data_IF_951164076177
#
_entry.id   IF_951164076177
#
_cell.length_a   1.000
_cell.length_b   1.000
_cell.length_c   1.000
_cell.angle_alpha   90.00
_cell.angle_beta   90.00
_cell.angle_gamma   90.00
#
_symmetry.space_group_name_H-M   'P 1'
#
loop_
_entity.id
_entity.type
_entity.pdbx_description
1 polymer ?
#
# COMPACT_ATOMS: atom_id res chain seq x y z
N UNK A 1 -9.38 -12.08 6.36
CA UNK A 1 -8.65 -11.64 6.82
C UNK A 1 -7.45 -12.41 7.45
N UNK A 2 -7.53 -14.05 8.01
CA UNK A 2 -7.02 -14.98 8.59
C UNK A 2 -6.09 -15.26 7.59
N UNK A 3 -6.18 -15.71 6.28
CA UNK A 3 -5.69 -16.01 4.95
C UNK A 3 -4.56 -15.18 4.77
N UNK A 4 -4.66 -13.77 4.23
CA UNK A 4 -3.91 -12.49 4.20
C UNK A 4 -3.01 -12.21 5.06
N UNK A 5 -3.19 -12.24 6.40
CA UNK A 5 -2.39 -12.20 7.89
C UNK A 5 -1.58 -13.05 7.79
N UNK A 6 -1.70 -14.84 7.67
CA UNK A 6 -0.83 -15.37 7.54
C UNK A 6 0.17 -15.26 6.04
N UNK A 7 -0.17 -15.42 5.27
CA UNK A 7 0.56 -15.27 4.24
C UNK A 7 1.67 -13.49 4.78
N UNK A 8 0.68 -12.86 3.96
CA UNK A 8 1.93 -11.63 4.73
C UNK A 8 2.38 -11.00 6.07
N UNK A 9 1.88 -11.35 6.72
CA UNK A 9 2.38 -11.52 8.45
C UNK A 9 3.63 -11.37 8.48
N UNK A 10 5.06 -12.82 7.70
CA UNK A 10 5.95 -12.70 8.14
C UNK A 10 6.59 -11.34 7.73
N UNK A 11 6.49 -10.58 6.11
CA UNK A 11 7.13 -9.78 5.63
C UNK A 11 6.70 -8.20 6.29
N UNK A 12 5.22 -7.88 7.02
CA UNK A 12 5.03 -7.05 7.71
C UNK A 12 5.49 -6.83 9.20
N UNK A 13 6.07 -7.74 9.61
CA UNK A 13 6.97 -8.61 10.88
C UNK A 13 8.16 -7.66 9.87
N UNK A 14 8.89 -8.21 9.14
CA UNK A 14 10.04 -7.83 8.94
C UNK A 14 10.30 -6.38 8.73
N UNK A 15 9.22 -6.11 7.46
CA UNK A 15 8.91 -4.26 7.42
C UNK A 15 8.92 -3.69 8.96
N UNK A 16 8.11 -3.69 9.61
CA UNK A 16 8.19 -3.19 11.14
C UNK A 16 9.19 -2.98 11.94
N UNK A 17 9.79 -3.91 11.98
CA UNK A 17 11.38 -4.26 13.14
C UNK A 17 12.63 -3.34 12.11
N UNK A 18 12.39 -3.67 10.45
CA UNK A 18 13.29 -2.61 9.71
C UNK A 18 12.86 -1.14 10.12
N UNK A 19 11.68 -0.93 9.88
CA UNK A 19 11.15 0.52 10.35
C UNK A 19 11.20 0.95 11.66
N UNK A 20 11.52 -0.16 12.77
CA UNK A 20 11.81 0.38 14.20
C UNK A 20 13.77 0.64 14.15
N UNK A 21 13.82 -0.74 13.25
CA UNK A 21 15.23 -0.01 13.04
C UNK A 21 15.90 1.90 12.34
N UNK A 22 15.43 1.54 11.71
CA UNK A 22 15.79 2.99 10.82
C UNK A 22 15.42 3.96 11.52
N UNK A 23 14.27 4.30 12.06
CA UNK A 23 13.43 5.33 12.91
C UNK A 23 14.41 5.56 14.08
N UNK A 24 15.18 4.45 14.93
CA UNK A 24 16.16 4.70 16.07
C UNK A 24 17.41 4.98 15.23
N UNK A 25 17.90 4.07 14.04
CA UNK A 25 19.36 5.27 13.34
C UNK A 25 18.96 6.83 13.09
N UNK A 26 18.06 6.45 11.82
CA UNK A 26 18.44 7.58 11.40
C UNK A 26 18.01 9.03 12.38
N UNK A 27 16.72 8.83 13.24
CA UNK A 27 16.79 10.11 14.06
C UNK A 27 17.74 10.20 14.89
N UNK A 28 18.39 9.67 14.97
CA UNK A 28 20.15 9.70 15.69
C UNK A 28 21.23 10.83 15.27
N UNK A 29 20.92 11.14 14.12
CA UNK A 29 21.54 11.94 12.98
C UNK A 29 20.96 13.68 13.18
N UNK A 30 19.61 13.50 13.17
CA UNK A 30 19.23 15.02 13.32
C UNK A 30 18.68 15.09 14.13
N UNK A 31 20.22 15.19 14.90
CA UNK A 31 20.19 15.53 16.77
C UNK A 31 20.22 17.19 16.30
N UNK A 32 18.65 18.01 16.30
CA UNK A 32 18.79 19.57 16.42
C UNK A 32 19.19 19.93 17.58
N UNK A 33 20.72 19.76 18.35
CA UNK A 33 20.86 20.87 19.56
C UNK A 33 21.01 21.90 19.26
N UNK A 34 19.71 22.90 19.79
CA UNK A 34 19.90 23.91 19.32
C UNK A 34 20.17 25.10 18.30
N UNK A 35 19.42 26.02 18.61
CA UNK A 35 19.13 26.88 17.08
C UNK A 35 21.38 27.76 16.82
N UNK A 36 21.79 26.42 16.62
CA UNK A 36 23.03 26.67 16.31
C UNK A 36 24.20 25.75 16.56
N UNK A 37 24.31 25.30 15.26
CA UNK A 37 24.87 24.15 14.20
C UNK A 37 24.38 22.98 14.90
N UNK A 38 23.95 22.48 13.11
CA UNK A 38 24.00 20.66 13.33
C UNK A 38 25.19 20.42 13.83
N UNK A 39 24.84 19.72 14.98
CA UNK A 39 26.16 18.57 15.04
C UNK A 39 26.04 16.74 14.48
N UNK A 40 26.48 16.87 13.27
CA UNK A 40 26.44 15.53 12.92
C UNK A 40 26.95 14.52 14.50
N UNK A 41 25.98 13.48 15.18
CA UNK A 41 27.02 12.56 15.31
C UNK A 41 27.32 11.50 14.82
N UNK A 42 28.18 11.03 15.33
CA UNK A 42 29.45 10.09 14.66
C UNK A 42 28.77 8.92 14.30
N UNK A 43 27.18 8.65 13.96
CA UNK A 43 27.00 7.20 13.31
C UNK A 43 26.69 7.39 12.31
N UNK A 44 27.57 6.29 12.14
CA UNK A 44 28.18 5.94 10.87
C UNK A 44 26.86 6.04 9.70
N UNK A 45 27.62 6.65 8.52
CA UNK A 45 26.42 7.55 7.25
C UNK A 45 26.48 6.02 6.52
N UNK A 46 27.09 4.96 6.30
CA UNK A 46 27.03 3.68 5.88
C UNK A 46 26.13 2.92 6.48
N UNK A 47 25.78 2.94 8.08
CA UNK A 47 25.25 2.16 8.61
C UNK A 47 23.15 2.71 8.14
N UNK A 48 23.20 3.84 8.33
CA UNK A 48 22.23 4.69 7.99
C UNK A 48 21.19 4.16 7.04
N UNK A 49 22.57 3.90 5.44
CA UNK A 49 22.01 3.91 4.32
C UNK A 49 21.63 2.30 4.08
N UNK A 50 22.26 1.32 5.00
CA UNK A 50 22.20 -0.06 4.85
C UNK A 50 20.88 0.18 5.58
N UNK A 51 20.91 0.30 6.84
CA UNK A 51 19.64 -0.02 7.28
C UNK A 51 18.18 0.94 6.38
N UNK A 52 18.41 1.90 6.19
CA UNK A 52 17.50 2.43 4.82
C UNK A 52 17.30 1.68 3.61
N UNK A 53 18.11 0.50 3.36
CA UNK A 53 17.62 -0.50 2.21
C UNK A 53 17.40 -1.49 2.59
N UNK A 54 17.57 -2.07 3.82
CA UNK A 54 16.94 -3.24 4.36
C UNK A 54 15.09 -2.39 4.46
N UNK A 55 14.98 -1.89 4.92
CA UNK A 55 13.95 -1.07 5.14
C UNK A 55 12.60 -0.87 4.06
N UNK A 56 13.72 0.03 2.43
CA UNK A 56 12.99 -0.09 1.64
C UNK A 56 12.82 -1.56 1.31
N UNK A 57 13.30 -2.79 1.15
CA UNK A 57 13.29 -3.71 0.35
C UNK A 57 12.08 -4.53 1.17
N UNK A 58 12.56 -4.64 2.40
CA UNK A 58 11.16 -4.97 3.15
C UNK A 58 10.02 -4.32 2.84
N UNK A 59 9.82 -3.26 2.32
CA UNK A 59 8.27 -2.13 3.03
C UNK A 59 7.99 -3.04 1.66
N UNK A 60 8.41 -2.87 0.00
CA UNK A 60 8.25 -3.41 -1.42
C UNK A 60 7.38 -4.70 -0.71
N UNK A 61 8.64 -5.52 -0.27
CA UNK A 61 8.08 -6.92 -0.11
C UNK A 61 6.83 -7.44 0.51
N UNK A 62 6.67 -6.48 1.92
CA UNK A 62 5.26 -6.20 2.54
C UNK A 62 4.18 -6.15 1.59
N UNK A 63 4.27 -4.50 0.80
CA UNK A 63 3.72 -4.46 0.25
C UNK A 63 2.93 -5.52 -1.26
N UNK A 64 3.69 -6.37 -1.51
CA UNK A 64 3.62 -7.30 -2.56
C UNK A 64 2.95 -8.15 -1.75
N UNK A 65 3.53 -8.91 -1.04
CA UNK A 65 2.38 -9.66 -0.16
C UNK A 65 1.24 -9.74 0.38
N UNK A 66 1.18 -8.49 0.65
CA UNK A 66 -0.44 -7.81 0.94
C UNK A 66 -1.31 -7.61 -0.05
N UNK A 67 -0.74 -7.03 -1.43
CA UNK A 67 -1.62 -6.74 -2.03
C UNK A 67 -1.85 -8.09 -3.01
N UNK A 68 -0.85 -8.89 -3.42
CA UNK A 68 -1.40 -10.45 -4.05
C UNK A 68 -2.24 -11.30 -3.19
N UNK A 69 -1.72 -11.21 -1.91
CA UNK A 69 -2.85 -12.02 -0.76
C UNK A 69 -4.78 -11.54 -0.97
N UNK A 70 -4.53 -10.62 -0.96
CA UNK A 70 -6.05 -9.85 -1.03
C UNK A 70 -6.28 -10.44 -2.80
N UNK A 71 -6.02 -10.01 -3.13
CA UNK A 71 -6.29 -10.01 -4.93
C UNK A 71 -6.23 -11.66 -4.87
N UNK A 72 -5.31 -12.31 -4.82
CA UNK A 72 -5.57 -14.07 -5.52
C UNK A 72 -6.79 -14.39 -3.95
N UNK A 73 -6.88 -14.18 -2.59
CA UNK A 73 -7.88 -14.32 -2.13
C UNK A 73 -9.42 -14.07 -2.68
N UNK A 74 -9.36 -12.85 -3.38
CA UNK A 74 -10.61 -12.55 -4.06
C UNK A 74 -11.45 -13.43 -5.18
N UNK A 75 -9.56 -13.75 -6.06
CA UNK A 75 -9.70 -15.10 -6.97
C UNK A 75 -10.18 -16.01 -6.51
N UNK A 76 -9.30 -16.71 -6.00
CA UNK A 76 -9.72 -18.37 -5.01
C UNK A 76 -11.20 -17.85 -4.63
N UNK A 77 -11.50 -17.17 -4.08
CA UNK A 77 -12.96 -16.81 -3.54
C UNK A 77 -14.45 -17.07 -4.68
N UNK A 78 -13.93 -16.45 -5.29
CA UNK A 78 -14.74 -16.48 -6.89
C UNK A 78 -14.62 -17.51 -7.80
N UNK A 79 -13.58 -18.34 -8.18
CA UNK A 79 -12.72 -19.39 -8.81
C UNK A 79 -13.70 -20.77 -7.96
N UNK A 80 -13.58 -20.93 -6.80
CA UNK A 80 -14.32 -21.94 -5.94
C UNK A 80 -15.61 -21.59 -5.52
N UNK A 81 -16.34 -20.94 -5.89
CA UNK A 81 -17.83 -20.39 -5.54
C UNK A 81 -17.90 -20.32 -4.10
N UNK A 82 -17.31 -19.61 -3.73
CA UNK A 82 -17.34 -18.82 -1.65
C UNK A 82 -16.18 -19.93 -1.01
N UNK A 83 -15.80 -20.78 -1.43
CA UNK A 83 -14.95 -21.76 -0.71
C UNK A 83 -13.47 -21.41 -1.00
N UNK A 84 -12.62 -21.21 -0.33
CA UNK A 84 -10.87 -20.40 -0.16
C UNK A 84 -9.91 -21.54 -0.40
N UNK A 85 -8.94 -21.77 -0.74
CA UNK A 85 -7.94 -23.09 -1.44
C UNK A 85 -6.94 -21.73 -0.71
N UNK A 86 -6.27 -21.54 1.12
CA UNK A 86 -5.15 -21.14 1.58
C UNK A 86 -4.00 -21.50 0.49
N UNK A 87 -3.84 -22.89 0.47
CA UNK A 87 -2.51 -23.53 -0.15
C UNK A 87 -2.24 -22.88 -1.31
N UNK A 88 -3.09 -22.82 -2.14
CA UNK A 88 -3.33 -22.23 -4.06
C UNK A 88 -3.10 -21.00 -3.93
N UNK A 89 -3.65 -20.08 -2.69
CA UNK A 89 -3.59 -18.88 -2.78
C UNK A 89 -2.12 -18.59 -2.07
N UNK A 90 -1.29 -18.98 -1.40
CA UNK A 90 0.03 -19.00 -0.72
C UNK A 90 1.31 -19.33 -1.95
N UNK A 91 0.69 -20.26 -2.59
CA UNK A 91 2.14 -21.02 -3.96
C UNK A 91 1.66 -19.61 -5.22
N UNK A 92 0.26 -19.24 -5.42
CA UNK A 92 0.29 -18.15 -6.45
C UNK A 92 0.73 -16.71 -6.25
N UNK A 93 0.38 -16.24 -5.03
CA UNK A 93 1.44 -15.54 -4.64
C UNK A 93 2.89 -15.26 -4.52
N UNK A 94 4.03 -16.60 -3.66
CA UNK A 94 4.94 -16.75 -4.34
C UNK A 94 5.56 -16.56 -5.90
N UNK A 95 4.74 -16.70 -6.65
CA UNK A 95 4.98 -17.16 -7.82
C UNK A 95 5.06 -16.28 -8.54
N UNK A 96 4.11 -15.33 -8.18
CA UNK A 96 4.07 -14.31 -9.12
C UNK A 96 4.63 -13.19 -8.37
N UNK A 97 5.26 -13.01 -7.13
CA UNK A 97 6.30 -11.90 -6.43
C UNK A 97 7.26 -11.32 -7.30
N UNK A 98 8.16 -12.15 -8.59
CA UNK A 98 8.55 -11.22 -9.57
C UNK A 98 7.44 -10.36 -10.51
N UNK A 99 6.57 -10.75 -11.16
CA UNK A 99 5.76 -10.23 -11.87
C UNK A 99 5.17 -8.66 -11.16
N UNK A 100 4.71 -8.69 -9.64
CA UNK A 100 4.15 -7.84 -9.03
C UNK A 100 5.24 -6.78 -8.92
N UNK A 101 6.70 -7.28 -8.63
CA UNK A 101 7.73 -6.58 -8.45
C UNK A 101 7.73 -5.82 -9.30
N UNK A 102 8.11 -6.18 -10.52
CA UNK A 102 8.43 -5.70 -11.74
C UNK A 102 6.83 -4.40 -11.86
N UNK A 103 5.81 -5.06 -11.96
CA UNK A 103 4.82 -3.80 -11.77
C UNK A 103 4.64 -2.87 -11.32
N UNK A 104 5.03 -3.27 -9.91
CA UNK A 104 5.53 -2.28 -8.93
C UNK A 104 6.42 -0.90 -9.18
N UNK A 105 7.41 -1.26 -10.11
CA UNK A 105 8.33 -0.97 -10.48
C UNK A 105 7.79 -0.08 -11.75
N UNK A 106 7.32 -0.31 -12.68
CA UNK A 106 6.84 -0.09 -13.26
C UNK A 106 5.82 1.37 -13.20
N UNK A 107 4.87 1.09 -12.30
CA UNK A 107 3.91 1.69 -11.60
C UNK A 107 4.83 3.05 -11.46
N UNK A 108 5.49 3.08 -10.56
CA UNK A 108 6.39 3.89 -9.66
C UNK A 108 7.10 4.73 -11.04
N UNK A 109 7.59 4.27 -12.02
CA UNK A 109 8.22 5.20 -12.90
C UNK A 109 7.16 5.58 -13.56
N UNK A 110 5.92 5.08 -13.70
CA UNK A 110 5.00 5.77 -14.72
C UNK A 110 4.42 7.05 -14.10
N UNK A 111 4.13 6.75 -12.20
CA UNK A 111 3.73 8.13 -12.11
C UNK A 111 4.79 8.84 -11.34
N UNK A 112 5.85 9.24 -11.13
CA UNK A 112 7.01 9.42 -11.48
C UNK A 112 6.82 10.65 -12.17
N UNK A 113 7.33 9.86 -14.01
CA UNK A 113 7.00 10.51 -15.24
C UNK A 113 5.70 11.93 -15.21
N UNK A 114 4.54 11.15 -14.68
CA UNK A 114 3.50 11.33 -14.90
C UNK A 114 3.47 12.74 -14.13
N UNK A 115 4.30 12.58 -12.44
CA UNK A 115 4.21 14.04 -11.73
C UNK A 115 5.46 15.30 -12.25
N UNK A 116 6.20 14.62 -12.80
CA UNK A 116 7.49 15.81 -13.82
C UNK A 116 6.76 16.24 -14.58
N UNK A 117 5.29 15.66 -15.57
CA UNK A 117 4.34 16.47 -16.42
C UNK A 117 3.75 17.10 -16.19
N UNK A 118 3.26 17.30 -14.85
CA UNK A 118 2.64 18.10 -14.33
C UNK A 118 1.24 17.50 -13.37
N UNK A 119 0.51 18.29 -12.70
CA UNK A 119 -0.90 17.56 -11.96
C UNK A 119 -1.73 16.67 -12.81
N UNK A 120 -2.43 17.15 -13.94
CA UNK A 120 -3.17 16.42 -14.60
C UNK A 120 -2.81 15.45 -15.19
N UNK A 121 -1.59 15.26 -15.89
CA UNK A 121 -1.15 13.61 -16.08
C UNK A 121 -1.14 12.92 -15.15
N UNK A 122 -0.93 13.23 -13.97
CA UNK A 122 -0.79 12.28 -12.14
C UNK A 122 -2.32 11.92 -12.12
N UNK A 123 -2.87 12.53 -12.02
CA UNK A 123 -4.12 12.99 -11.70
C UNK A 123 -4.81 11.49 -12.32
N UNK A 124 -4.87 11.54 -13.55
CA UNK A 124 -5.29 10.68 -14.86
C UNK A 124 -4.30 9.36 -14.67
N UNK A 125 -2.94 9.33 -14.33
CA UNK A 125 -2.15 7.66 -14.13
C UNK A 125 -2.42 7.16 -13.05
N UNK A 126 -3.13 7.88 -12.03
CA UNK A 126 -3.44 7.01 -10.67
C UNK A 126 -4.09 6.35 -10.60
N UNK A 127 -5.72 6.46 -11.63
CA UNK A 127 -6.65 5.22 -11.86
C UNK A 127 -5.98 4.54 -12.30
N UNK A 128 -5.57 4.28 -13.70
CA UNK A 128 -5.22 2.69 -14.35
C UNK A 128 -4.43 2.06 -13.56
N UNK A 129 -3.32 3.10 -12.83
CA UNK A 129 -2.45 2.04 -11.74
C UNK A 129 -2.98 1.35 -10.79
N UNK A 130 -4.07 1.70 -9.83
CA UNK A 130 -4.04 1.64 -9.02
C UNK A 130 -5.14 -0.04 -9.44
N UNK A 131 -5.69 -0.27 -10.57
CA UNK A 131 -6.35 -1.16 -10.92
C UNK A 131 -5.45 -2.39 -12.12
N UNK A 132 -4.60 -2.21 -12.68
CA UNK A 132 -3.05 -2.82 -13.12
C UNK A 132 -3.33 -4.09 -12.24
N UNK A 133 -3.09 -4.12 -11.37
CA UNK A 133 -2.78 -5.68 -10.24
C UNK A 133 -3.84 -6.01 -10.22
N UNK A 134 -5.21 -5.69 -10.26
CA UNK A 134 -6.51 -6.23 -10.53
C UNK A 134 -6.72 -6.75 -11.98
N UNK A 135 -6.40 -6.40 -12.63
CA UNK A 135 -6.27 -6.90 -14.32
C UNK A 135 -5.23 -8.28 -14.36
N UNK A 136 -3.83 -8.07 -13.81
CA UNK A 136 -3.04 -9.00 -13.99
C UNK A 136 -3.47 -10.20 -13.10
N UNK A 137 -4.23 -10.23 -11.53
CA UNK A 137 -4.57 -11.64 -11.29
C UNK A 137 -5.74 -12.03 -11.61
N UNK A 138 -6.80 -11.43 -12.36
CA UNK A 138 -8.06 -11.85 -12.77
C UNK A 138 -8.45 -12.12 -14.15
N UNK A 139 -7.49 -11.63 -15.10
CA UNK A 139 -7.15 -11.60 -16.26
C UNK A 139 -6.33 -12.95 -16.54
N UNK A 140 -6.17 -14.22 -16.89
CA UNK A 140 -5.11 -15.56 -16.71
C UNK A 140 -4.30 -15.26 -18.24
N UNK A 141 -3.09 -15.38 -18.59
CA UNK A 141 -2.16 -15.22 -19.02
C UNK A 141 -2.13 -13.88 -19.43
N UNK A 142 -1.90 -12.80 -19.17
CA UNK A 142 -1.62 -11.73 -19.52
C UNK A 142 -0.32 -11.61 -19.44
N UNK A 143 1.10 -11.18 -19.85
CA UNK A 143 2.39 -10.36 -19.52
C UNK A 143 1.92 -9.36 -18.67
N UNK A 144 3.09 -8.79 -17.86
CA UNK A 144 3.24 -7.54 -17.19
C UNK A 144 2.23 -6.32 -17.68
N UNK A 145 3.29 -6.51 -19.13
CA UNK A 145 2.97 -5.32 -19.90
C UNK A 145 1.64 -4.82 -20.54
N UNK A 146 1.18 -6.29 -21.13
CA UNK A 146 -0.19 -6.33 -21.58
C UNK A 146 -1.55 -5.75 -20.61
N UNK A 147 -1.41 -6.33 -19.33
CA UNK A 147 -1.85 -5.78 -17.93
C UNK A 147 -1.77 -4.21 -17.90
N UNK A 148 -0.38 -3.44 -18.31
CA UNK A 148 -0.38 -2.27 -18.06
C UNK A 148 -0.93 -1.03 -19.12
N UNK A 149 -0.86 -1.82 -20.64
CA UNK A 149 -1.31 -1.45 -21.62
C UNK A 149 -3.00 -1.41 -21.49
N UNK A 150 -3.31 -2.61 -20.93
CA UNK A 150 -5.36 -2.94 -21.07
C UNK A 150 -5.59 -1.67 -19.63
N UNK A 151 -5.28 -1.62 -18.75
CA UNK A 151 -5.33 -0.72 -17.77
C UNK A 151 -5.70 0.10 -17.83
N UNK A 152 -4.93 1.50 -19.04
CA UNK A 152 -5.50 2.72 -19.40
C UNK A 152 -6.55 2.71 -20.25
N UNK A 153 -6.70 1.60 -21.10
CA UNK A 153 -7.82 1.21 -22.15
C UNK A 153 -9.07 1.24 -21.48
N UNK A 154 -9.47 0.13 -20.52
CA UNK A 154 -10.08 -0.16 -19.58
C UNK A 154 -10.96 1.17 -18.77
N UNK A 155 -10.01 1.89 -18.18
CA UNK A 155 -10.39 3.27 -17.37
C UNK A 155 -10.57 4.06 -18.38
N UNK A 156 -10.59 4.15 -19.40
CA UNK A 156 -10.74 5.95 -20.48
C UNK A 156 -12.26 5.13 -20.61
N UNK A 157 -12.91 3.78 -20.80
CA UNK A 157 -14.06 3.62 -20.57
C UNK A 157 -15.28 4.61 -19.84
N UNK A 158 -14.97 4.49 -18.52
CA UNK A 158 -15.77 5.19 -17.66
C UNK A 158 -14.61 6.17 -16.38
N UNK A 159 -13.92 6.62 -16.77
CA UNK A 159 -12.61 7.11 -16.08
C UNK A 159 -13.46 8.26 -15.02
N UNK A 160 -14.31 9.05 -15.33
CA UNK A 160 -14.98 9.59 -14.00
C UNK A 160 -15.91 9.02 -13.25
N UNK A 161 -16.51 8.08 -13.30
CA UNK A 161 -16.80 6.86 -11.90
C UNK A 161 -15.50 6.37 -11.34
N UNK A 162 -14.57 6.02 -12.16
CA UNK A 162 -13.40 5.23 -11.64
C UNK A 162 -12.36 6.02 -10.89
N UNK A 163 -12.32 7.24 -11.08
CA UNK A 163 -11.55 8.44 -10.42
C UNK A 163 -12.72 8.47 -9.07
N UNK A 164 -13.51 9.30 -9.21
CA UNK A 164 -14.62 9.32 -8.68
C UNK A 164 -14.45 8.08 -7.51
N UNK A 165 -14.56 7.23 -7.31
CA UNK A 165 -14.52 5.96 -6.73
C UNK A 165 -13.43 6.34 -5.92
N UNK A 166 -12.18 6.16 -6.50
CA UNK A 166 -10.85 5.95 -6.14
C UNK A 166 -10.83 7.31 -5.05
N UNK A 167 -11.17 8.37 -5.66
CA UNK A 167 -11.46 9.84 -4.76
C UNK A 167 -11.94 9.62 -3.15
N UNK A 168 -12.94 9.12 -3.31
CA UNK A 168 -14.12 8.87 -2.33
C UNK A 168 -13.42 7.52 -1.30
N UNK A 169 -12.55 6.33 -2.10
CA UNK A 169 -11.75 5.93 -1.00
C UNK A 169 -10.53 6.79 -0.22
N UNK A 170 -9.84 7.10 -1.31
CA UNK A 170 -9.03 8.16 -0.78
C UNK A 170 -9.13 8.84 0.48
N UNK A 171 -9.82 9.73 -0.01
CA UNK A 171 -10.66 10.22 1.87
C UNK A 171 -11.41 9.81 2.90
N UNK A 172 -11.30 8.72 2.76
CA UNK A 172 -11.70 7.44 3.37
C UNK A 172 -10.80 7.07 4.28
N UNK A 173 -9.35 6.89 3.32
CA UNK A 173 -8.15 6.11 3.68
C UNK A 173 -7.76 6.84 4.34
N UNK A 174 -7.47 8.75 3.72
CA UNK A 174 -6.62 9.52 4.70
C UNK A 174 -7.96 9.84 5.90
N UNK A 175 -8.70 10.11 5.84
CA UNK A 175 -9.40 10.41 7.32
C UNK A 175 -9.35 9.11 8.47
N UNK A 176 -9.06 7.93 8.04
CA UNK A 176 -8.95 6.68 9.11
C UNK A 176 -7.63 6.93 9.59
N UNK A 177 -6.39 7.04 8.73
CA UNK A 177 -5.02 7.03 8.57
C UNK A 177 -4.94 8.69 9.63
N UNK A 178 -5.47 9.25 9.66
CA UNK A 178 -5.05 10.64 10.97
C UNK A 178 -5.80 9.89 11.98
N UNK A 179 -7.13 9.31 12.26
CA UNK A 179 -7.20 8.66 13.38
C UNK A 179 -6.27 7.97 14.11
N UNK A 180 -5.69 7.12 13.57
CA UNK A 180 -4.84 6.24 14.15
C UNK A 180 -3.27 6.99 14.24
N UNK A 181 -2.78 8.30 13.38
CA UNK A 181 -1.59 9.37 13.55
C UNK A 181 -2.05 9.84 14.98
N UNK A 182 -3.29 10.49 15.66
CA UNK A 182 -3.57 11.22 17.30
C UNK A 182 -2.48 10.88 18.43
N UNK A 183 -2.49 9.40 18.62
CA UNK A 183 -1.98 8.91 19.66
C UNK A 183 -0.74 8.72 19.68
N UNK A 184 0.44 8.95 18.26
CA UNK A 184 1.85 9.56 17.97
C UNK A 184 1.82 11.13 18.30
N UNK A 185 0.95 11.54 17.24
CA UNK A 185 1.12 13.80 17.78
C UNK A 185 0.72 14.39 19.24
N UNK A 186 -0.40 13.20 19.85
CA UNK A 186 -0.78 13.90 21.12
C UNK A 186 0.64 13.23 21.98
N UNK A 187 1.43 11.92 21.68
CA UNK A 187 2.21 11.65 22.23
C UNK A 187 3.59 13.12 21.97
N UNK A 188 3.74 12.93 21.05
CA UNK A 188 4.76 14.12 20.68
C UNK A 188 4.79 15.49 21.11
N UNK A 189 3.66 15.86 21.31
CA UNK A 189 3.13 17.81 22.02
C UNK A 189 3.40 17.85 23.19
N UNK A 190 3.27 16.54 23.73
CA UNK A 190 3.34 16.47 25.67
C UNK A 190 4.80 16.00 25.75
N UNK A 191 5.67 15.22 24.76
CA UNK A 191 7.34 14.84 25.01
C UNK A 191 7.77 16.39 24.91
N UNK A 192 7.38 17.46 23.91
CA UNK A 192 8.01 18.48 23.53
C UNK A 192 8.13 19.54 24.68
N UNK A 193 6.87 19.24 25.66
CA UNK A 193 6.43 20.68 26.16
C UNK A 193 6.13 21.60 25.60
N UNK A 194 5.28 21.48 24.60
CA UNK A 194 4.59 22.49 24.12
C UNK A 194 3.51 23.05 24.58
N UNK A 195 3.03 22.07 25.54
CA UNK A 195 1.85 22.40 27.23
C UNK A 195 2.17 22.90 28.03
N UNK A 196 3.53 22.75 27.98
CA UNK A 196 4.11 23.70 29.59
C UNK A 196 4.77 24.91 29.33
N UNK A 197 4.53 25.42 27.95
CA UNK A 197 5.87 26.89 28.11
C UNK A 197 6.77 26.64 27.81
N UNK A 198 7.44 25.55 28.28
CA UNK A 198 8.82 25.30 28.30
C UNK A 198 9.40 24.19 27.66
N UNK A 199 9.98 24.85 26.22
CA UNK A 199 10.17 23.88 25.08
C UNK A 199 11.64 23.58 26.06
N UNK A 200 11.70 22.73 26.42
CA UNK A 200 13.37 22.12 26.87
C UNK A 200 14.06 21.66 25.89
N UNK A 201 14.80 22.22 25.11
CA UNK A 201 15.77 21.53 24.34
C UNK A 201 16.78 20.29 24.58
N UNK A 202 16.84 19.58 25.47
CA UNK A 202 17.27 18.14 26.07
C UNK A 202 15.84 17.15 25.79
N UNK A 203 14.94 17.95 25.89
CA UNK A 203 14.01 16.37 25.06
C UNK A 203 13.72 16.68 23.72
N UNK A 204 14.19 17.95 23.12
CA UNK A 204 14.28 17.93 21.43
C UNK A 204 14.87 17.60 21.02
N UNK A 205 16.23 16.83 21.81
CA UNK A 205 17.64 15.80 21.46
C UNK A 205 17.33 13.99 21.32
N UNK A 206 16.49 13.97 21.92
CA UNK A 206 15.61 12.51 22.79
C UNK A 206 14.11 11.44 21.74
N UNK A 207 13.72 13.09 20.71
CA UNK A 207 12.21 12.15 20.22
C UNK A 207 12.77 11.67 18.96
N UNK A 208 14.20 11.38 18.38
CA UNK A 208 14.45 10.14 17.89
C UNK A 208 14.55 8.64 18.38
N UNK A 209 15.26 8.98 19.62
CA UNK A 209 15.37 7.78 20.09
C UNK A 209 14.86 7.38 21.11
N UNK A 210 13.36 7.96 21.93
CA UNK A 210 12.18 7.24 22.71
C UNK A 210 11.19 6.04 22.06
N UNK A 211 11.46 4.79 22.56
CA UNK A 211 10.93 3.90 22.08
C UNK A 211 9.91 3.97 22.26
N UNK A 212 9.13 4.89 23.05
CA UNK A 212 7.26 4.90 23.39
C UNK A 212 7.18 5.82 21.36
N UNK A 213 7.31 7.10 21.12
CA UNK A 213 7.72 6.77 20.12
C UNK A 213 7.65 6.64 18.53
N UNK A 214 8.86 5.51 18.83
CA UNK A 214 9.06 4.91 18.04
C UNK A 214 8.05 3.56 17.74
N UNK A 215 7.51 3.44 19.02
CA UNK A 215 6.27 2.20 19.13
C UNK A 215 5.36 2.53 18.48
N UNK A 216 5.03 3.80 18.72
CA UNK A 216 3.68 4.93 18.05
C UNK A 216 3.89 4.92 16.80
N UNK A 217 4.67 5.20 16.18
CA UNK A 217 4.76 5.54 14.63
C UNK A 217 4.90 3.84 14.40
N UNK A 218 5.31 3.09 14.74
CA UNK A 218 5.46 1.48 13.97
C UNK A 218 3.92 1.25 13.85
N UNK A 219 3.63 1.38 15.02
CA UNK A 219 2.06 1.00 15.30
C UNK A 219 1.05 1.68 13.81
N UNK A 220 1.50 2.80 14.01
CA UNK A 220 0.78 3.85 13.42
C UNK A 220 1.16 3.52 11.66
N UNK A 221 2.01 3.37 11.21
CA UNK A 221 2.28 2.76 10.14
C UNK A 221 1.61 0.89 9.36
N UNK A 222 1.48 -0.10 10.96
CA UNK A 222 0.83 -1.13 11.03
C UNK A 222 -0.95 -0.54 10.36
N UNK A 223 -1.57 0.19 11.29
CA UNK A 223 -2.72 0.19 11.15
C UNK A 223 -2.95 1.00 9.67
N UNK A 224 -2.31 1.67 9.28
CA UNK A 224 -2.63 2.32 7.86
C UNK A 224 -2.05 1.53 6.89
N UNK A 225 -0.89 0.45 7.25
CA UNK A 225 -0.88 -1.04 6.08
C UNK A 225 -2.00 -2.03 5.76
N UNK A 226 -2.99 -1.80 6.84
CA UNK A 226 -4.03 -2.31 7.12
C UNK A 226 -4.87 -1.71 6.41
N UNK A 227 -5.49 -0.56 6.62
CA UNK A 227 -5.88 0.37 6.02
C UNK A 227 -5.83 0.32 4.31
N UNK A 228 -5.26 0.31 4.32
CA UNK A 228 -4.87 0.05 2.46
C UNK A 228 -5.52 -1.18 1.96
N UNK A 229 -5.56 -1.89 2.55
CA UNK A 229 -6.22 -3.07 1.88
C UNK A 229 -7.75 -2.87 1.38
N UNK A 230 -8.38 -1.42 1.87
CA UNK A 230 -9.60 -0.98 1.37
C UNK A 230 -9.39 -0.34 0.01
N UNK A 231 -7.57 0.32 0.03
CA UNK A 231 -8.12 0.46 -1.67
C UNK A 231 -7.63 -0.62 -2.57
N UNK A 232 -7.04 -1.86 -2.10
CA UNK A 232 -6.64 -2.90 -2.84
C UNK A 232 -8.09 -3.90 -3.28
N UNK A 233 -9.25 -3.76 -2.08
CA UNK A 233 -10.25 -4.33 -2.38
C UNK A 233 -11.42 -3.50 -3.36
N UNK A 234 -11.24 -2.10 -3.25
CA UNK A 234 -11.78 -0.95 -3.94
C UNK A 234 -11.41 -1.16 -5.56
N UNK A 235 -10.13 -1.26 -5.31
CA UNK A 235 -9.78 -1.37 -7.23
C UNK A 235 -9.92 -2.70 -7.67
N UNK A 236 -10.26 -3.67 -7.08
CA UNK A 236 -10.46 -4.70 -7.64
C UNK A 236 -12.34 -4.91 -8.00
N UNK A 237 -12.79 -3.91 -7.12
CA UNK A 237 -14.76 -3.93 -7.55
C UNK A 237 -14.66 -2.97 -8.72
N UNK A 238 -13.62 -1.86 -8.95
CA UNK A 238 -13.61 -1.05 -9.94
C UNK A 238 -13.34 -1.73 -11.08
N UNK A 239 -11.99 -2.73 -10.85
CA UNK A 239 -12.12 -3.29 -12.43
C UNK A 239 -13.23 -4.60 -12.46
N UNK A 240 -13.91 -5.43 -11.42
CA UNK A 240 -15.08 -5.57 -12.09
C UNK A 240 -15.86 -4.95 -12.95
N UNK A 241 -16.53 -3.44 -12.38
CA UNK A 241 -17.25 -2.75 -13.07
C UNK A 241 -16.97 -2.29 -14.27
N UNK A 242 -15.40 -1.92 -14.41
CA UNK A 242 -15.43 -0.94 -16.05
C UNK A 242 -15.18 -2.44 -16.56
N UNK A 243 -14.80 -3.95 -16.13
CA UNK A 243 -15.16 -5.04 -17.14
C UNK A 243 -15.85 -5.40 -17.56
N UNK A 244 -16.95 -5.26 -16.69
CA UNK A 244 -18.60 -5.41 -16.90
C UNK A 244 -19.19 -4.46 -18.13
N UNK A 245 -18.63 -3.15 -18.12
CA UNK A 245 -19.71 -2.40 -19.06
C UNK A 245 -18.77 -2.54 -20.70
N UNK A 246 -17.73 -3.38 -20.53
CA UNK A 246 -17.03 -3.45 -21.95
C UNK A 246 -17.15 -4.69 -22.60
N UNK A 247 -17.44 -5.76 -21.62
CA UNK A 247 -17.78 -7.20 -22.03
C UNK A 247 -19.21 -7.75 -21.95
N UNK A 248 -19.63 -6.83 -20.96
CA UNK A 248 -20.97 -7.27 -20.72
C UNK A 248 -21.22 -9.03 -20.00
N UNK A 249 -19.87 -9.19 -19.73
CA UNK A 249 -20.47 -11.12 -18.87
C UNK A 249 -20.72 -11.21 -18.07
N UNK A 250 -21.46 -10.53 -17.42
CA UNK A 250 -23.05 -11.07 -16.29
C UNK A 250 -24.04 -10.85 -17.63
N UNK A 251 -24.17 -10.39 -18.57
CA UNK A 251 -25.41 -9.96 -19.42
C UNK A 251 -25.75 -11.41 -19.94
N UNK A 252 -24.77 -11.63 -20.58
CA UNK A 252 -24.22 -12.94 -21.17
C UNK A 252 -25.05 -14.37 -20.72
N UNK A 253 -24.14 -14.31 -18.98
CA UNK A 253 -24.08 -15.23 -17.75
C UNK A 253 -25.74 -15.27 -17.81
N UNK A 254 -26.39 -14.10 -17.29
CA UNK A 254 -27.58 -14.67 -17.72
C UNK A 254 -28.47 -14.86 -18.71
N UNK A 255 -28.46 -14.47 -19.88
CA UNK A 255 -28.84 -15.01 -21.26
C UNK A 255 -28.57 -16.62 -21.18
N UNK A 256 -27.27 -16.86 -20.86
CA UNK A 256 -27.45 -18.46 -20.49
C UNK A 256 -27.95 -19.31 -19.33
N UNK A 257 -28.28 -18.45 -18.28
CA UNK A 257 -29.19 -19.18 -17.10
C UNK A 257 -30.51 -19.33 -17.38
N UNK A 258 -31.32 -18.26 -18.39
CA UNK A 258 -32.67 -17.86 -18.94
C UNK A 258 -32.71 -19.20 -20.20
N UNK A 259 -33.39 -20.50 -19.56
CA UNK A 259 -33.89 -22.17 -20.11
C UNK A 259 -33.10 -22.36 -19.39
N UNK A 260 -32.36 -22.56 -18.47
CA UNK A 260 -31.73 -23.82 -17.56
C UNK A 260 -33.16 -24.02 -17.00
N UNK A 261 -33.78 -24.97 -17.06
CA UNK A 261 -34.79 -25.93 -16.04
C UNK A 261 -33.62 -26.28 -14.90
N UNK A 262 -33.91 -26.15 -13.52
CA UNK A 262 -33.16 -26.81 -12.99
C UNK A 262 -33.68 -28.31 -12.68
N UNK A 263 -32.43 -29.43 -13.18
CA UNK A 263 -33.23 -30.54 -13.14
C UNK A 263 -32.62 -31.27 -11.11
#
# INVERSE_FOLDING_TARGET
MKAVFNIAGPAILVFMVSLAAYNYIAGDIFNFTGLGEPSFNSTNVFVVIIVAIIYLISAIAAYIFSTSSVLFYIKSYIDNKGETDLVEIKKNVYNTFWSFFGMSFLKGITLMIALVLCLLPALYAIVPMAIVFSIFVFETRQSATDAFSKSFNLVNVDFWTAFGSFLVLGIIFYILGMIFSIPSVIYTLISTGIFSGEIDPANLNSFSADPVLIFLNVLNYFFQFLLNTILIVGGAIIYFHLHEKTTFTGTYDRISEIGKIEE
#
